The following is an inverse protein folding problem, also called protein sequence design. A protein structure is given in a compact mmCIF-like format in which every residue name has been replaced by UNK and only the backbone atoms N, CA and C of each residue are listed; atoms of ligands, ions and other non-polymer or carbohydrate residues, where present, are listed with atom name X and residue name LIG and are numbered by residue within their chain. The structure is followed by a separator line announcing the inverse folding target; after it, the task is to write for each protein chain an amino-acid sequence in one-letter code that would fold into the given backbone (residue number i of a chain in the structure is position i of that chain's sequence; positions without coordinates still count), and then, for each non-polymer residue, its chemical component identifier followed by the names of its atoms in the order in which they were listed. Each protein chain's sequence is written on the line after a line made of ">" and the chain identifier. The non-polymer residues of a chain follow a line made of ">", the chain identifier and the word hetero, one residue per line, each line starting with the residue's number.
data_IF_254784257089
#
_entry.id   IF_254784257089
#
_cell.length_a   1.000
_cell.length_b   1.000
_cell.length_c   1.000
_cell.angle_alpha   90.00
_cell.angle_beta   90.00
_cell.angle_gamma   90.00
#
_symmetry.space_group_name_H-M   'P 1'
#
loop_
_entity.id
_entity.type
_entity.pdbx_description
1 polymer ?
#
# COMPACT_ATOMS: atom_id res chain seq x y z
N UNK A 1 42.30 -23.02 -58.72
CA UNK A 1 41.63 -21.55 -58.33
C UNK A 1 41.21 -21.00 -57.50
N UNK A 2 42.01 -20.33 -56.36
CA UNK A 2 41.89 -19.13 -55.16
C UNK A 2 41.78 -20.42 -53.84
N UNK A 3 42.89 -21.41 -53.57
CA UNK A 3 43.97 -20.79 -52.53
C UNK A 3 43.14 -20.26 -51.39
N UNK A 4 43.48 -20.89 -50.14
CA UNK A 4 43.74 -20.96 -48.72
C UNK A 4 44.25 -19.85 -48.60
N UNK A 5 43.86 -18.97 -47.04
CA UNK A 5 44.66 -18.21 -46.14
C UNK A 5 44.78 -16.45 -46.04
N UNK A 6 44.40 -16.00 -45.02
CA UNK A 6 44.50 -14.84 -44.52
C UNK A 6 43.61 -14.32 -43.52
N UNK A 7 43.83 -15.26 -42.31
CA UNK A 7 45.04 -13.81 -41.19
C UNK A 7 44.54 -12.75 -41.31
N UNK A 8 44.40 -12.33 -40.13
CA UNK A 8 44.45 -10.56 -39.25
C UNK A 8 43.10 -10.03 -40.06
N UNK A 9 42.70 -9.19 -38.36
CA UNK A 9 43.01 -9.07 -37.24
C UNK A 9 42.15 -7.89 -36.48
N UNK A 10 41.87 -7.87 -35.08
CA UNK A 10 41.25 -7.26 -34.44
C UNK A 10 41.01 -5.67 -34.87
N UNK A 11 39.91 -5.35 -34.41
CA UNK A 11 39.55 -3.86 -34.27
C UNK A 11 37.94 -3.71 -33.88
N UNK A 12 38.18 -3.97 -32.56
CA UNK A 12 37.93 -2.53 -31.77
C UNK A 12 36.36 -2.03 -31.46
N UNK A 13 35.89 -1.81 -30.35
CA UNK A 13 34.99 -0.70 -30.08
C UNK A 13 33.44 -0.05 -30.49
N UNK A 14 32.77 -0.58 -29.90
CA UNK A 14 31.61 1.22 -29.20
C UNK A 14 30.84 1.35 -30.56
N UNK A 15 29.10 1.30 -30.17
CA UNK A 15 28.68 2.27 -30.06
C UNK A 15 27.27 1.65 -29.96
N UNK A 16 26.42 1.59 -28.42
CA UNK A 16 25.18 1.65 -28.41
C UNK A 16 24.75 3.23 -28.57
N UNK A 17 23.89 3.08 -29.34
CA UNK A 17 22.92 4.55 -29.23
C UNK A 17 22.10 4.70 -28.28
N UNK A 18 22.49 5.56 -27.57
CA UNK A 18 21.49 6.36 -26.78
C UNK A 18 20.49 7.25 -27.20
N UNK A 19 18.92 6.65 -27.09
CA UNK A 19 17.92 7.40 -27.59
C UNK A 19 17.19 7.28 -26.46
N UNK A 20 16.32 8.51 -25.65
CA UNK A 20 15.67 8.43 -24.67
C UNK A 20 14.12 8.36 -24.74
N UNK A 21 13.30 7.92 -24.18
CA UNK A 21 11.88 8.00 -24.09
C UNK A 21 11.29 8.56 -22.32
N UNK A 22 11.10 9.96 -22.55
CA UNK A 22 10.31 10.29 -21.45
C UNK A 22 8.96 9.79 -21.42
N UNK A 23 8.16 9.63 -20.91
CA UNK A 23 6.88 9.02 -20.05
C UNK A 23 7.23 9.18 -18.32
N UNK A 24 7.39 10.20 -17.60
CA UNK A 24 6.79 10.37 -16.13
C UNK A 24 5.26 10.17 -16.09
N UNK A 25 5.59 8.58 -15.29
CA UNK A 25 4.30 8.00 -14.52
C UNK A 25 4.06 8.45 -13.39
N UNK A 26 3.53 9.82 -13.19
CA UNK A 26 3.15 10.23 -11.69
C UNK A 26 1.85 8.68 -11.17
N UNK A 27 3.10 8.01 -10.04
CA UNK A 27 2.59 8.56 -8.35
C UNK A 27 1.29 7.46 -8.25
N UNK A 28 0.59 6.78 -8.30
CA UNK A 28 0.29 6.73 -6.62
C UNK A 28 1.38 5.82 -5.81
N UNK A 29 2.33 6.38 -5.26
CA UNK A 29 2.22 6.64 -3.68
C UNK A 29 1.73 5.82 -2.90
N UNK A 30 1.89 4.43 -2.92
CA UNK A 30 1.68 3.41 -2.02
C UNK A 30 1.69 4.24 -0.58
N UNK A 31 1.48 5.60 -0.36
CA UNK A 31 1.23 5.97 1.14
C UNK A 31 0.20 5.00 1.82
N UNK A 32 0.88 4.22 2.20
CA UNK A 32 -0.30 2.92 2.98
C UNK A 32 0.68 2.51 4.12
N UNK A 33 1.83 3.00 4.33
CA UNK A 33 2.39 2.32 5.41
C UNK A 33 3.65 3.05 5.92
N UNK A 34 3.47 4.58 6.56
CA UNK A 34 4.61 5.31 7.35
C UNK A 34 3.35 5.97 7.74
N UNK A 35 3.06 5.94 8.71
CA UNK A 35 2.15 6.44 10.10
C UNK A 35 1.27 6.10 10.86
N UNK A 36 1.73 4.97 11.74
CA UNK A 36 0.26 4.61 12.88
C UNK A 36 1.57 3.54 13.83
N UNK A 37 2.29 4.02 14.05
CA UNK A 37 3.33 3.20 15.01
C UNK A 37 2.78 4.14 16.78
N UNK A 38 1.84 3.55 17.15
CA UNK A 38 1.97 3.63 19.18
C UNK A 38 0.90 4.25 19.92
N UNK A 39 -0.19 5.09 19.04
CA UNK A 39 -1.33 5.64 19.87
C UNK A 39 -2.41 4.98 19.92
N UNK A 40 -2.59 4.02 20.83
CA UNK A 40 -4.21 3.17 20.82
C UNK A 40 -5.02 4.40 21.48
N UNK A 41 -6.07 4.50 21.25
CA UNK A 41 -7.00 5.36 21.91
C UNK A 41 -7.29 4.77 23.07
N UNK A 42 -8.36 5.07 23.86
CA UNK A 42 -9.14 4.98 25.09
C UNK A 42 -10.07 3.51 24.71
N UNK A 43 -10.41 3.41 23.46
CA UNK A 43 -11.23 2.90 22.92
C UNK A 43 -10.80 1.31 22.55
N UNK A 44 -9.68 0.77 22.31
CA UNK A 44 -8.07 0.27 21.71
C UNK A 44 -8.26 0.08 20.47
N UNK A 45 -8.74 1.46 19.78
CA UNK A 45 -8.27 1.17 18.65
C UNK A 45 -7.43 2.25 17.91
N UNK A 46 -6.95 2.62 17.03
CA UNK A 46 -5.66 3.15 16.40
C UNK A 46 -6.37 4.46 16.60
N UNK A 47 -5.80 5.44 17.17
CA UNK A 47 -6.74 6.53 17.68
C UNK A 47 -7.23 7.55 16.44
N UNK A 48 -6.99 7.06 14.95
CA UNK A 48 -6.67 7.52 13.81
C UNK A 48 -7.74 6.48 13.19
N UNK A 49 -7.83 5.45 13.50
CA UNK A 49 -8.98 4.56 12.54
C UNK A 49 -10.29 4.29 13.69
N UNK A 50 -10.07 4.80 15.02
CA UNK A 50 -11.24 4.84 15.66
C UNK A 50 -12.59 5.80 15.17
N UNK A 51 -13.53 5.14 14.73
CA UNK A 51 -14.86 5.91 14.53
C UNK A 51 -15.39 6.92 16.07
N UNK A 52 -15.54 6.18 17.21
CA UNK A 52 -15.56 7.14 17.92
C UNK A 52 -14.59 8.69 18.22
N UNK A 53 -13.25 8.82 18.27
CA UNK A 53 -12.62 9.39 18.38
C UNK A 53 -12.55 10.27 16.76
N UNK A 54 -13.37 9.98 15.78
CA UNK A 54 -12.99 10.37 14.11
C UNK A 54 -15.04 9.51 13.47
N UNK A 55 -15.62 10.25 13.64
CA UNK A 55 -16.44 10.21 13.44
C UNK A 55 -17.10 10.44 12.06
N UNK A 56 -15.98 10.85 10.78
CA UNK A 56 -16.01 11.05 9.79
C UNK A 56 -15.42 10.04 8.70
N UNK A 57 -14.79 8.75 9.77
CA UNK A 57 -14.40 7.78 9.31
C UNK A 57 -15.43 6.78 9.24
N UNK A 58 -16.70 6.92 9.50
CA UNK A 58 -17.87 6.18 9.44
C UNK A 58 -18.59 5.93 8.02
N UNK A 59 -18.76 7.20 6.88
CA UNK A 59 -18.40 6.99 5.93
C UNK A 59 -17.35 5.92 4.75
N UNK A 60 -16.28 6.44 5.33
CA UNK A 60 -15.42 5.57 4.61
C UNK A 60 -15.38 3.74 5.13
N UNK A 61 -15.79 3.72 6.19
CA UNK A 61 -15.94 2.37 6.95
C UNK A 61 -17.43 1.95 5.99
N UNK A 62 -18.69 2.27 5.99
CA UNK A 62 -19.63 2.33 5.03
C UNK A 62 -19.27 2.05 3.34
N UNK A 63 -18.47 3.06 2.98
CA UNK A 63 -18.29 2.66 1.68
C UNK A 63 -17.14 1.30 1.25
N UNK A 64 -16.10 0.64 2.23
CA UNK A 64 -16.15 -0.59 2.79
C UNK A 64 -16.42 -1.94 3.30
N UNK A 65 -17.40 -1.46 3.17
CA UNK A 65 -18.69 -2.67 3.51
C UNK A 65 -18.42 -3.20 4.81
N UNK A 66 -17.01 -2.43 5.75
CA UNK A 66 -16.93 -2.65 7.22
C UNK A 66 -17.74 -2.15 7.63
N UNK A 67 -19.07 -2.32 8.42
CA UNK A 67 -19.90 -1.71 8.74
C UNK A 67 -21.27 -2.27 9.46
N UNK A 68 -21.32 -2.40 11.16
CA UNK A 68 -22.24 -3.17 11.26
C UNK A 68 -23.75 -1.94 11.47
N UNK A 69 -24.77 -2.38 11.12
CA UNK A 69 -26.04 -1.40 10.69
C UNK A 69 -26.15 -1.12 12.18
N UNK A 70 -26.36 -2.83 12.92
CA UNK A 70 -27.27 -2.55 14.36
C UNK A 70 -26.82 -1.65 14.98
N UNK A 71 -25.59 -1.41 15.15
CA UNK A 71 -24.73 -0.81 16.11
C UNK A 71 -23.59 0.32 15.68
N UNK A 72 -24.09 1.27 14.41
CA UNK A 72 -23.25 1.96 14.01
C UNK A 72 -22.32 2.19 14.37
N UNK A 73 -21.00 0.96 14.13
CA UNK A 73 -19.93 0.61 13.75
C UNK A 73 -19.55 -0.04 13.20
N UNK A 74 -17.77 0.44 13.12
CA UNK A 74 -17.11 -0.40 12.02
C UNK A 74 -17.40 -1.75 11.96
N UNK A 75 -17.87 -2.95 11.39
CA UNK A 75 -17.24 -4.16 11.97
C UNK A 75 -16.01 -4.87 12.28
N UNK A 76 -15.07 -4.37 12.28
CA UNK A 76 -14.18 -4.46 12.71
C UNK A 76 -13.65 -3.45 13.79
N UNK A 77 -14.21 -2.81 14.64
CA UNK A 77 -14.44 -1.83 15.82
C UNK A 77 -15.73 -2.73 16.39
N UNK A 78 -16.75 -3.91 16.13
CA UNK A 78 -17.88 -4.18 16.74
C UNK A 78 -17.87 -5.00 17.77
N UNK A 79 -17.50 -4.98 18.86
CA UNK A 79 -17.38 -6.17 20.29
C UNK A 79 -18.88 -6.15 20.10
N UNK A 80 -20.02 -6.18 20.09
CA UNK A 80 -21.27 -6.58 19.87
C UNK A 80 -21.67 -7.68 18.83
N UNK A 81 -21.11 -7.67 18.19
CA UNK A 81 -20.82 -9.08 16.95
C UNK A 81 -19.61 -9.09 16.56
N UNK A 82 -18.82 -9.15 17.14
CA UNK A 82 -17.45 -9.83 17.29
C UNK A 82 -16.15 -9.48 18.87
N UNK A 83 -17.32 -10.40 19.50
CA UNK A 83 -16.24 -10.27 21.18
C UNK A 83 -15.26 -10.63 21.00
N UNK A 84 -14.52 -11.37 20.67
CA UNK A 84 -13.03 -11.62 20.16
C UNK A 84 -12.57 -10.00 20.31
N UNK A 85 -12.75 -9.25 19.69
CA UNK A 85 -12.15 -7.78 19.36
C UNK A 85 -11.75 -7.73 21.06
N UNK A 86 -12.95 -7.52 21.78
CA UNK A 86 -12.93 -6.73 23.52
C UNK A 86 -11.32 -7.73 24.20
N UNK A 87 -11.14 -9.30 23.25
CA UNK A 87 -10.16 -9.85 24.30
C UNK A 87 -8.50 -9.05 23.41
N UNK A 88 -8.63 -8.63 22.34
CA UNK A 88 -7.66 -7.62 21.96
C UNK A 88 -7.54 -5.59 22.54
N UNK A 89 -8.36 -6.23 22.96
CA UNK A 89 -8.49 -4.70 23.96
C UNK A 89 -9.67 -3.87 23.26
N UNK A 90 -10.11 -3.79 22.54
CA UNK A 90 -11.06 -2.89 21.76
C UNK A 90 -12.28 -2.93 22.56
N UNK A 91 -13.03 -1.84 23.14
CA UNK A 91 -14.14 -1.73 23.68
C UNK A 91 -15.05 -0.45 23.30
#
# INVERSE_FOLDING_TARGET
>A
MRSLRSLSLVVSLLVVPALPALAEDKKPTEAAKTESGKATCEHGVQKSLCTRCNPKLATVYKAKGDWCAEHERPESQCVLCHPELAQKGVK
#
